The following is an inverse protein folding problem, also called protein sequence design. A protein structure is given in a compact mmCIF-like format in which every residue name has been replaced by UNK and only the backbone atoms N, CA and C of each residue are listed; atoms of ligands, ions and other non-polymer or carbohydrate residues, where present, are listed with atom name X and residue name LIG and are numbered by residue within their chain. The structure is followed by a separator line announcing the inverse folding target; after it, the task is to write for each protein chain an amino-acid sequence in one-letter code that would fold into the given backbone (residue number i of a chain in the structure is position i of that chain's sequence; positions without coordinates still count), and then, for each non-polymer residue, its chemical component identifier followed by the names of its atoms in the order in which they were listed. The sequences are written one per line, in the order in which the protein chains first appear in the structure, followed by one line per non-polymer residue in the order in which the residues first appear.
data_IF_694480201053
#
_entry.id   IF_694480201053
#
_cell.length_a   1.000
_cell.length_b   1.000
_cell.length_c   1.000
_cell.angle_alpha   90.00
_cell.angle_beta   90.00
_cell.angle_gamma   90.00
#
_symmetry.space_group_name_H-M   'P 1'
#
loop_
_entity.id
_entity.type
_entity.pdbx_description
1 polymer ?
#
# COMPACT_ATOMS: atom_id res chain seq x y z
N UNK A 1 -33.34 20.14 -25.05
CA UNK A 1 -33.56 18.93 -24.01
C UNK A 1 -34.17 17.63 -24.87
N UNK A 2 -33.44 16.63 -25.04
CA UNK A 2 -33.85 15.70 -25.84
C UNK A 2 -33.86 14.41 -24.87
N UNK A 3 -35.22 14.09 -24.67
CA UNK A 3 -35.54 12.95 -23.60
C UNK A 3 -35.09 11.81 -23.78
N UNK A 4 -33.92 11.09 -23.69
CA UNK A 4 -33.43 9.41 -23.90
C UNK A 4 -34.33 8.72 -22.96
N UNK A 5 -35.54 8.83 -23.47
CA UNK A 5 -36.17 7.46 -23.10
C UNK A 5 -35.90 6.11 -23.29
N UNK A 6 -35.06 5.93 -21.75
CA UNK A 6 -34.33 4.38 -21.78
C UNK A 6 -35.62 3.43 -21.45
N UNK A 7 -35.91 2.91 -22.85
CA UNK A 7 -37.09 1.77 -22.55
C UNK A 7 -36.17 0.88 -21.81
N UNK A 8 -36.89 0.73 -20.94
CA UNK A 8 -36.69 -1.04 -19.89
C UNK A 8 -37.63 -1.86 -20.66
N UNK A 9 -37.30 -2.52 -21.65
CA UNK A 9 -37.78 -3.57 -22.47
C UNK A 9 -38.42 -4.81 -21.14
N UNK A 10 -39.54 -4.65 -21.33
CA UNK A 10 -40.52 -5.47 -20.57
C UNK A 10 -40.52 -7.07 -21.68
N UNK A 11 -39.35 -8.22 -21.12
CA UNK A 11 -38.87 -9.44 -22.16
C UNK A 11 -40.22 -10.08 -22.21
N UNK A 12 -41.44 -10.35 -21.85
CA UNK A 12 -42.57 -10.30 -22.07
C UNK A 12 -42.90 -10.45 -23.51
N UNK A 13 -43.39 -9.53 -24.16
CA UNK A 13 -43.59 -8.76 -25.48
C UNK A 13 -43.01 -9.03 -26.55
N UNK A 14 -41.95 -9.12 -26.59
CA UNK A 14 -41.28 -9.80 -27.56
C UNK A 14 -41.50 -10.76 -28.71
N UNK A 15 -41.17 -11.63 -27.94
CA UNK A 15 -41.07 -13.18 -28.40
C UNK A 15 -42.42 -13.07 -29.27
N UNK A 16 -43.90 -12.82 -28.76
CA UNK A 16 -44.34 -12.79 -29.70
C UNK A 16 -44.53 -12.01 -30.88
N UNK A 17 -44.22 -11.04 -30.94
CA UNK A 17 -44.28 -9.95 -31.55
C UNK A 17 -43.29 -10.68 -33.10
N UNK A 18 -41.78 -10.97 -32.36
CA UNK A 18 -40.88 -11.73 -33.58
C UNK A 18 -41.80 -13.12 -34.03
N UNK A 19 -42.65 -14.05 -33.57
CA UNK A 19 -43.16 -15.21 -33.92
C UNK A 19 -43.86 -14.99 -35.16
N UNK A 20 -44.70 -13.44 -35.29
CA UNK A 20 -45.44 -13.10 -35.73
C UNK A 20 -44.94 -12.96 -37.45
N UNK A 21 -43.30 -12.34 -37.71
CA UNK A 21 -42.49 -11.69 -38.46
C UNK A 21 -41.36 -12.61 -38.99
N UNK A 22 -41.25 -13.55 -39.13
CA UNK A 22 -39.84 -14.50 -39.50
C UNK A 22 -38.69 -13.85 -40.26
N UNK A 23 -39.36 -12.50 -41.32
CA UNK A 23 -37.82 -11.78 -41.70
C UNK A 23 -37.35 -11.29 -41.32
N UNK A 24 -37.31 -10.51 -39.87
CA UNK A 24 -36.74 -10.02 -39.38
C UNK A 24 -36.05 -10.39 -37.80
N UNK A 25 -36.35 -11.24 -37.49
CA UNK A 25 -34.87 -12.05 -36.78
C UNK A 25 -33.73 -11.88 -37.13
N UNK A 26 -33.39 -12.01 -38.14
CA UNK A 26 -31.93 -11.65 -38.76
C UNK A 26 -31.25 -10.39 -38.54
N UNK A 27 -31.97 -9.36 -38.46
CA UNK A 27 -31.61 -7.64 -38.43
C UNK A 27 -31.57 -7.76 -36.84
N UNK A 28 -32.37 -8.20 -35.97
CA UNK A 28 -32.65 -8.09 -34.78
C UNK A 28 -31.53 -9.10 -33.83
N UNK A 29 -30.82 -10.14 -34.67
CA UNK A 29 -29.55 -10.83 -34.51
C UNK A 29 -28.30 -10.13 -34.44
N UNK A 30 -28.39 -9.41 -35.95
CA UNK A 30 -27.25 -8.71 -35.27
C UNK A 30 -27.11 -7.81 -35.01
N UNK A 31 -28.23 -6.89 -35.16
CA UNK A 31 -28.28 -5.59 -33.73
C UNK A 31 -28.05 -6.03 -31.93
N UNK A 32 -28.48 -7.01 -31.62
CA UNK A 32 -28.11 -7.60 -30.35
C UNK A 32 -26.62 -8.03 -30.44
N UNK A 33 -26.15 -8.13 -31.49
CA UNK A 33 -24.64 -8.72 -31.46
C UNK A 33 -23.47 -7.93 -31.56
N UNK A 34 -24.03 -6.85 -32.21
CA UNK A 34 -23.56 -5.63 -32.03
C UNK A 34 -23.61 -4.96 -31.14
N UNK A 35 -24.79 -4.72 -30.07
CA UNK A 35 -24.73 -4.46 -28.95
C UNK A 35 -24.12 -5.02 -27.81
N UNK A 36 -23.81 -6.23 -27.97
CA UNK A 36 -22.93 -6.98 -27.15
C UNK A 36 -21.78 -6.83 -27.40
N UNK A 37 -21.02 -6.29 -28.81
CA UNK A 37 -19.57 -6.24 -28.74
C UNK A 37 -19.17 -4.75 -28.05
N UNK A 38 -20.03 -3.56 -28.84
CA UNK A 38 -20.16 -2.89 -27.99
C UNK A 38 -19.76 -2.56 -26.21
N UNK A 39 -20.13 -3.34 -25.98
CA UNK A 39 -20.57 -3.47 -24.24
C UNK A 39 -19.17 -4.31 -23.76
N UNK A 40 -18.70 -5.23 -24.77
CA UNK A 40 -17.30 -5.97 -24.77
C UNK A 40 -15.81 -4.73 -24.89
N UNK A 41 -16.37 -3.94 -25.81
CA UNK A 41 -15.65 -3.06 -26.21
C UNK A 41 -15.08 -1.99 -25.27
N UNK A 42 -16.24 -1.70 -24.49
CA UNK A 42 -16.58 -0.64 -23.44
C UNK A 42 -16.07 -0.99 -21.92
N UNK A 43 -16.12 -2.57 -21.89
CA UNK A 43 -15.53 -3.06 -20.42
C UNK A 43 -14.17 -2.79 -21.28
N UNK A 44 -13.32 -3.73 -22.09
CA UNK A 44 -11.93 -3.32 -22.13
C UNK A 44 -11.13 -2.12 -22.09
N UNK A 45 -11.85 -1.46 -22.89
CA UNK A 45 -11.50 0.22 -22.17
C UNK A 45 -11.58 0.79 -20.75
N UNK A 46 -12.77 0.23 -20.08
CA UNK A 46 -12.80 0.86 -19.00
C UNK A 46 -11.47 -0.03 -18.20
N UNK A 47 -11.04 -1.50 -18.10
CA UNK A 47 -10.47 -2.72 -17.63
C UNK A 47 -9.13 -1.41 -17.84
N UNK A 48 -8.67 -0.70 -19.16
CA UNK A 48 -7.33 -0.54 -19.87
C UNK A 48 -7.13 0.54 -18.78
N UNK A 49 -8.24 1.55 -18.07
CA UNK A 49 -8.28 3.26 -17.96
C UNK A 49 -7.76 3.01 -16.36
N UNK A 50 -8.43 1.83 -15.47
CA UNK A 50 -8.34 1.27 -14.00
C UNK A 50 -7.22 0.73 -14.16
N UNK A 51 -6.40 -0.03 -14.86
CA UNK A 51 -4.80 0.00 -15.26
C UNK A 51 -3.68 0.70 -15.32
N UNK A 52 -4.29 2.11 -16.48
CA UNK A 52 -3.48 3.55 -16.36
C UNK A 52 -3.56 3.98 -15.00
N UNK A 53 -4.49 4.58 -14.34
CA UNK A 53 -5.06 4.87 -12.97
C UNK A 53 -4.10 4.42 -11.92
N UNK A 54 -4.28 2.80 -11.65
CA UNK A 54 -3.04 2.13 -10.97
C UNK A 54 -1.87 2.36 -10.91
N UNK A 55 -1.54 2.58 -11.95
CA UNK A 55 0.26 2.84 -12.43
C UNK A 55 0.19 4.26 -12.11
N UNK A 56 -0.49 5.41 -12.32
CA UNK A 56 -0.23 6.18 -12.17
C UNK A 56 -0.57 6.94 -10.29
N UNK A 57 -1.31 6.29 -9.72
CA UNK A 57 -1.31 5.89 -8.46
C UNK A 57 0.13 5.43 -7.81
N UNK A 58 0.74 4.19 -8.56
CA UNK A 58 2.17 3.69 -8.32
C UNK A 58 3.20 4.76 -8.17
N UNK A 59 3.55 5.42 -9.38
CA UNK A 59 3.88 6.13 -9.27
C UNK A 59 3.86 7.49 -8.16
N UNK A 60 2.98 8.05 -8.03
CA UNK A 60 2.84 9.12 -7.30
C UNK A 60 2.88 8.56 -6.09
N UNK A 61 2.71 7.58 -5.35
CA UNK A 61 3.20 6.37 -4.17
C UNK A 61 4.95 6.35 -4.36
N UNK A 62 5.54 5.92 -4.69
CA UNK A 62 7.01 6.27 -5.01
C UNK A 62 7.67 7.45 -4.89
N UNK A 63 7.37 8.60 -5.57
CA UNK A 63 7.62 9.84 -5.93
C UNK A 63 7.16 10.47 -4.28
N UNK A 64 6.02 10.21 -3.42
CA UNK A 64 5.94 11.02 -2.15
C UNK A 64 6.33 10.33 -1.67
N UNK A 65 7.10 8.64 -1.31
CA UNK A 65 8.01 7.90 -0.12
C UNK A 65 9.72 8.51 -0.80
N UNK A 66 9.87 8.64 -1.81
CA UNK A 66 11.04 9.27 -1.84
C UNK A 66 11.05 11.04 -1.31
N UNK A 67 10.42 11.35 -1.65
CA UNK A 67 10.08 13.12 -1.65
C UNK A 67 10.28 12.95 0.68
N UNK A 68 9.72 12.01 0.77
CA UNK A 68 9.60 11.94 2.49
C UNK A 68 10.98 11.69 3.09
N UNK A 69 11.75 10.69 2.51
CA UNK A 69 12.94 10.10 2.62
C UNK A 69 14.14 11.64 2.75
N UNK A 70 13.99 11.73 1.59
CA UNK A 70 14.48 13.23 1.28
C UNK A 70 14.64 14.37 2.39
N UNK A 71 13.07 15.02 3.02
CA UNK A 71 12.52 15.35 4.15
C UNK A 71 13.37 14.95 5.51
N UNK A 72 12.93 13.54 5.58
CA UNK A 72 14.08 12.99 6.55
C UNK A 72 15.07 13.16 6.68
N UNK A 73 15.79 12.64 5.64
CA UNK A 73 17.67 13.01 5.22
C UNK A 73 17.77 14.57 5.83
N UNK A 74 17.30 15.38 5.32
CA UNK A 74 17.55 16.70 5.38
C UNK A 74 16.91 16.74 6.99
N UNK A 75 16.61 16.48 7.50
CA UNK A 75 15.87 16.72 8.60
C UNK A 75 17.18 16.34 9.86
N UNK A 76 17.73 14.72 9.89
CA UNK A 76 18.83 14.29 10.28
C UNK A 76 20.12 14.96 10.22
N UNK A 77 20.40 15.82 8.88
CA UNK A 77 21.39 16.27 8.42
C UNK A 77 21.29 17.72 8.86
N UNK A 78 20.31 18.23 9.73
CA UNK A 78 20.46 19.39 10.07
C UNK A 78 21.78 18.99 11.67
N UNK A 79 22.72 18.84 12.06
CA UNK A 79 23.63 19.06 13.13
C UNK A 79 22.85 20.04 13.96
N UNK A 80 22.04 19.45 14.95
CA UNK A 80 21.41 20.09 16.24
C UNK A 80 22.65 20.79 16.78
N UNK A 81 22.86 22.19 15.95
CA UNK A 81 23.45 23.09 16.98
C UNK A 81 22.95 23.44 18.59
N UNK A 82 22.62 22.30 19.25
CA UNK A 82 23.09 21.97 20.33
C UNK A 82 24.92 22.46 20.67
N UNK A 83 25.07 23.73 20.55
CA UNK A 83 26.10 24.05 21.72
C UNK A 83 26.75 23.16 22.81
N UNK A 84 26.94 21.97 22.51
CA UNK A 84 28.06 21.66 23.52
C UNK A 84 29.41 22.82 23.50
N UNK A 85 29.39 23.61 24.51
CA UNK A 85 30.62 23.96 24.46
C UNK A 85 31.98 23.42 24.48
N UNK A 86 32.64 22.88 22.88
CA UNK A 86 33.80 22.11 22.57
C UNK A 86 34.98 23.46 23.09
N UNK A 87 35.56 23.03 24.18
CA UNK A 87 36.78 23.59 24.50
C UNK A 87 37.94 22.90 23.23
N UNK A 88 38.49 23.67 22.65
CA UNK A 88 39.92 23.40 22.09
C UNK A 88 40.34 22.40 21.13
N UNK A 89 40.42 23.20 19.62
CA UNK A 89 42.07 22.95 19.50
C UNK A 89 42.53 22.33 18.83
N UNK A 90 43.07 22.92 17.11
CA UNK A 90 43.71 22.36 16.15
C UNK A 90 43.21 21.19 15.30
N UNK A 91 43.21 21.64 14.35
CA UNK A 91 44.21 22.19 12.79
C UNK A 91 44.37 20.87 11.88
N UNK A 92 44.19 20.28 11.14
CA UNK A 92 44.75 20.11 9.89
C UNK A 92 44.29 20.45 8.27
N UNK A 93 44.94 20.92 7.54
CA UNK A 93 44.29 20.64 6.21
C UNK A 93 44.92 19.64 5.06
N UNK A 94 43.84 19.24 4.12
CA UNK A 94 44.63 18.35 3.12
C UNK A 94 43.58 17.52 2.74
N UNK A 95 43.17 17.77 1.18
CA UNK A 95 43.91 18.30 0.06
C UNK A 95 43.03 17.95 -1.39
N UNK A 96 42.86 18.55 -2.30
CA UNK A 96 42.16 18.14 -3.39
C UNK A 96 42.94 16.85 -4.18
N UNK A 97 41.81 16.26 -5.14
CA UNK A 97 42.16 14.83 -4.98
C UNK A 97 41.15 14.91 -6.76
N UNK A 98 41.35 15.81 -7.60
CA UNK A 98 41.05 15.97 -9.10
C UNK A 98 40.69 14.38 -9.53
N UNK A 99 39.74 14.07 -10.78
CA UNK A 99 39.76 13.20 -11.89
C UNK A 99 40.20 12.06 -11.90
N UNK A 100 39.01 11.17 -12.14
CA UNK A 100 39.02 9.93 -14.17
C UNK A 100 37.99 9.32 -13.38
N UNK A 101 36.24 9.43 -13.52
CA UNK A 101 35.71 8.26 -13.29
C UNK A 101 35.03 8.63 -14.99
N UNK A 102 35.43 9.02 -15.73
CA UNK A 102 33.59 9.34 -17.25
C UNK A 102 34.17 8.69 -17.93
N UNK A 103 34.15 7.57 -18.27
CA UNK A 103 34.04 6.49 -19.71
C UNK A 103 33.18 4.88 -19.57
N UNK A 104 32.49 4.44 -18.56
CA UNK A 104 32.20 3.35 -18.01
C UNK A 104 30.58 3.01 -17.93
N UNK A 105 30.01 3.56 -17.74
CA UNK A 105 28.41 3.58 -17.94
C UNK A 105 27.31 3.01 -19.23
N UNK A 106 27.62 3.32 -20.14
CA UNK A 106 26.65 3.35 -21.52
C UNK A 106 26.68 1.97 -21.97
N UNK A 107 28.13 0.89 -21.79
CA UNK A 107 27.79 -0.26 -22.45
C UNK A 107 27.26 -1.25 -20.95
N UNK A 108 27.12 -0.72 -19.67
CA UNK A 108 26.42 -1.75 -18.52
C UNK A 108 24.87 -1.45 -18.83
N UNK A 109 24.58 -0.17 -19.38
CA UNK A 109 23.09 -0.23 -19.26
C UNK A 109 22.30 -1.02 -20.60
N UNK A 110 23.07 -1.18 -21.40
CA UNK A 110 22.00 -1.73 -22.49
C UNK A 110 22.05 -3.72 -22.45
N UNK A 111 23.08 -3.96 -21.27
CA UNK A 111 23.04 -5.49 -20.67
C UNK A 111 22.22 -5.79 -20.19
N UNK A 112 21.80 -4.74 -18.75
CA UNK A 112 21.01 -4.95 -17.82
C UNK A 112 19.55 -4.63 -18.38
N UNK A 113 19.11 -3.67 -19.88
CA UNK A 113 17.80 -4.04 -19.99
C UNK A 113 17.85 -5.07 -21.35
N UNK A 114 18.48 -6.11 -21.73
CA UNK A 114 18.41 -6.89 -22.60
C UNK A 114 18.06 -8.17 -21.25
N UNK A 115 18.54 -8.09 -19.96
CA UNK A 115 18.20 -9.07 -19.08
C UNK A 115 17.20 -8.76 -18.49
N UNK A 116 16.50 -7.67 -18.20
CA UNK A 116 15.04 -7.34 -17.72
C UNK A 116 14.02 -7.89 -18.70
N UNK A 117 14.19 -7.47 -20.23
CA UNK A 117 13.24 -7.76 -21.43
C UNK A 117 13.21 -9.39 -20.98
N UNK A 118 13.91 -10.18 -20.86
CA UNK A 118 14.00 -11.75 -20.47
C UNK A 118 13.29 -12.03 -19.62
N UNK A 119 13.48 -11.61 -18.12
CA UNK A 119 12.57 -11.67 -17.14
C UNK A 119 11.54 -11.43 -17.59
N UNK A 120 10.95 -9.84 -17.98
CA UNK A 120 9.42 -9.57 -18.03
C UNK A 120 8.61 -10.71 -18.66
N UNK A 121 9.40 -11.61 -20.00
CA UNK A 121 8.35 -12.21 -20.74
C UNK A 121 8.49 -13.51 -20.25
N UNK A 122 9.35 -14.29 -19.60
CA UNK A 122 9.42 -15.32 -18.73
C UNK A 122 7.91 -15.14 -17.49
N UNK A 123 7.41 -14.06 -17.12
CA UNK A 123 6.70 -14.16 -16.15
C UNK A 123 5.04 -13.92 -16.71
N UNK A 124 5.35 -13.50 -17.67
CA UNK A 124 3.41 -13.59 -18.54
C UNK A 124 3.24 -15.02 -19.07
N UNK A 125 4.00 -15.91 -19.38
CA UNK A 125 3.69 -16.86 -19.53
C UNK A 125 2.82 -18.22 -18.60
N UNK A 126 3.26 -17.68 -17.65
CA UNK A 126 2.66 -18.51 -16.11
C UNK A 126 1.75 -18.26 -15.56
N UNK A 127 0.97 -17.19 -15.51
CA UNK A 127 -0.13 -16.84 -14.80
C UNK A 127 -2.00 -16.88 -15.54
N UNK A 128 -1.91 -17.49 -17.08
CA UNK A 128 -3.34 -17.65 -17.36
C UNK A 128 -4.01 -18.55 -17.13
N UNK A 129 -4.11 -19.18 -16.23
CA UNK A 129 -4.87 -20.53 -15.65
C UNK A 129 -4.67 -21.41 -14.09
N UNK A 130 -5.65 -20.35 -13.30
CA UNK A 130 -5.93 -20.62 -11.92
C UNK A 130 -7.09 -19.61 -11.67
N UNK A 131 -8.10 -20.05 -11.80
CA UNK A 131 -9.60 -20.02 -11.42
C UNK A 131 -9.30 -20.77 -9.72
N UNK A 132 -8.50 -19.45 -8.93
CA UNK A 132 -8.42 -19.54 -8.09
C UNK A 132 -9.37 -19.34 -6.87
N UNK A 133 -10.19 -20.43 -6.19
CA UNK A 133 -10.62 -20.03 -4.80
C UNK A 133 -10.23 -19.71 -3.84
N UNK A 134 -9.93 -17.96 -4.12
CA UNK A 134 -9.15 -17.02 -3.39
C UNK A 134 -9.56 -17.41 -1.59
N UNK A 135 -8.00 -17.94 -1.28
CA UNK A 135 -8.43 -18.43 0.39
C UNK A 135 -8.69 -17.03 1.12
N UNK A 136 -10.16 -17.08 2.14
CA UNK A 136 -10.22 -16.10 2.92
C UNK A 136 -8.60 -15.40 3.71
N UNK A 137 -8.79 -13.95 3.22
CA UNK A 137 -7.47 -13.59 3.89
C UNK A 137 -7.20 -13.92 5.45
N UNK A 138 -5.94 -14.15 5.69
CA UNK A 138 -5.86 -14.75 6.97
C UNK A 138 -5.98 -13.36 7.91
N UNK A 139 -6.11 -13.15 9.40
CA UNK A 139 -6.56 -12.65 9.74
C UNK A 139 -5.23 -11.57 10.17
N UNK A 140 -4.35 -11.32 9.71
CA UNK A 140 -2.83 -11.21 9.98
C UNK A 140 -3.33 -10.01 8.96
N UNK A 141 -3.52 -10.23 7.65
CA UNK A 141 -3.19 -9.51 6.55
C UNK A 141 -4.59 -8.61 6.29
N UNK A 142 -5.76 -9.04 6.98
CA UNK A 142 -7.09 -8.35 6.86
C UNK A 142 -6.74 -7.22 7.90
N UNK A 143 -6.31 -7.50 9.32
CA UNK A 143 -5.86 -6.04 10.08
C UNK A 143 -4.77 -5.32 9.43
N UNK A 144 -3.64 -5.70 9.09
CA UNK A 144 -2.74 -5.24 8.44
C UNK A 144 -2.92 -3.91 7.30
N UNK A 145 -4.16 -4.40 6.80
CA UNK A 145 -4.96 -3.68 5.37
C UNK A 145 -5.61 -2.23 6.07
N UNK A 146 -6.61 -2.83 7.11
CA UNK A 146 -7.32 -1.84 7.80
C UNK A 146 -6.58 -1.20 8.75
N UNK A 147 -5.32 -1.13 9.33
CA UNK A 147 -4.31 -0.60 9.70
C UNK A 147 -3.92 0.67 8.90
N UNK A 148 -3.10 -0.22 7.78
CA UNK A 148 -2.93 0.76 6.73
C UNK A 148 -3.75 2.08 6.27
N UNK A 149 -4.69 1.42 5.91
CA UNK A 149 -5.99 2.75 5.85
C UNK A 149 -6.12 3.29 6.64
N UNK A 150 -6.49 2.58 8.14
CA UNK A 150 -6.82 4.13 9.06
C UNK A 150 -5.67 5.15 9.30
N UNK A 151 -4.25 4.08 9.20
CA UNK A 151 -3.03 5.45 9.76
C UNK A 151 -2.43 5.97 8.25
N UNK A 152 -3.36 6.17 7.21
CA UNK A 152 -3.14 6.53 5.95
C UNK A 152 -3.25 8.37 6.00
N UNK A 153 -4.06 8.65 7.36
CA UNK A 153 -4.41 10.30 7.61
C UNK A 153 -4.97 10.45 8.74
N UNK A 154 -3.52 10.92 9.74
CA UNK A 154 -3.38 10.88 11.26
C UNK A 154 -4.42 12.14 11.55
N UNK A 155 -4.71 12.71 10.47
CA UNK A 155 -5.66 14.13 11.05
C UNK A 155 -7.50 13.75 11.18
N UNK A 156 -7.90 12.80 10.61
CA UNK A 156 -9.30 12.40 10.55
C UNK A 156 -9.06 11.04 11.53
N UNK A 157 -8.25 10.64 12.02
CA UNK A 157 -8.18 9.24 12.64
C UNK A 157 -9.07 9.77 14.42
N UNK A 158 -9.83 9.12 14.33
CA UNK A 158 -11.04 9.02 15.49
C UNK A 158 -10.98 7.99 16.39
N UNK A 159 -10.32 7.24 15.72
CA UNK A 159 -10.23 5.75 16.53
C UNK A 159 -8.71 4.79 16.11
N UNK A 160 -7.69 4.35 17.49
CA UNK A 160 -6.87 3.22 16.96
C UNK A 160 -7.63 2.43 16.53
N UNK A 161 -6.49 1.81 15.30
CA UNK A 161 -6.58 0.35 14.90
C UNK A 161 -6.03 -0.55 15.43
N UNK A 162 -6.70 -1.13 16.46
CA UNK A 162 -6.51 -2.28 17.79
C UNK A 162 -5.75 -3.43 17.12
N UNK A 163 -4.83 -3.95 17.60
CA UNK A 163 -4.57 -5.54 16.88
C UNK A 163 -5.83 -6.91 17.32
N UNK A 164 -5.70 -7.61 16.78
CA UNK A 164 -6.48 -8.69 17.20
C UNK A 164 -6.37 -9.41 18.64
N UNK A 165 -7.41 -9.32 20.00
CA UNK A 165 -6.69 -9.80 21.32
C UNK A 165 -7.17 -11.28 21.15
N UNK A 166 -6.43 -12.05 20.59
CA UNK A 166 -6.32 -13.64 20.54
C UNK A 166 -5.77 -14.39 21.73
N UNK A 167 -6.26 -15.21 22.43
CA UNK A 167 -5.57 -15.79 23.16
C UNK A 167 -4.43 -16.23 23.25
N UNK A 168 -3.42 -15.78 24.43
CA UNK A 168 -1.89 -16.07 24.30
C UNK A 168 -1.16 -17.31 25.57
N UNK A 169 -0.84 -18.24 25.32
CA UNK A 169 -0.13 -18.96 25.74
C UNK A 169 0.80 -18.39 27.45
N UNK A 170 1.52 -17.21 26.87
CA UNK A 170 2.09 -16.89 27.87
C UNK A 170 1.42 -16.23 29.04
N UNK A 171 1.25 -16.87 30.29
CA UNK A 171 0.86 -16.72 31.71
C UNK A 171 1.35 -14.69 32.15
N UNK A 172 2.37 -14.61 31.25
CA UNK A 172 3.36 -13.12 31.58
C UNK A 172 2.03 -11.67 31.11
N UNK A 173 1.39 -12.40 29.97
CA UNK A 173 0.84 -11.40 29.59
C UNK A 173 -0.86 -11.53 29.65
N UNK A 174 -1.27 -12.22 30.93
CA UNK A 174 -2.30 -12.35 31.34
C UNK A 174 -2.40 -11.32 32.77
N UNK A 175 -1.18 -11.27 33.48
CA UNK A 175 -0.73 -10.55 34.45
C UNK A 175 -0.63 -8.92 33.94
N UNK A 176 0.05 -8.91 32.77
CA UNK A 176 0.14 -7.42 32.66
C UNK A 176 -0.65 -6.33 31.63
N UNK A 177 -1.77 -7.64 31.21
CA UNK A 177 -3.09 -7.12 30.59
C UNK A 177 -3.99 -6.19 30.82
N UNK A 178 -3.92 -5.76 32.37
CA UNK A 178 -4.87 -4.27 32.63
C UNK A 178 -4.34 -3.27 32.80
N UNK A 179 -3.02 -3.06 32.76
CA UNK A 179 -1.69 -1.86 33.02
C UNK A 179 -1.78 -1.43 31.29
N UNK A 180 -1.89 -1.80 30.16
CA UNK A 180 -1.81 -1.72 28.93
C UNK A 180 -2.82 -0.74 27.99
N UNK A 181 -2.41 -0.31 27.46
CA UNK A 181 -3.61 0.63 26.59
C UNK A 181 -3.53 -0.01 25.50
N UNK A 182 -3.37 -1.27 24.71
CA UNK A 182 -3.90 -1.92 23.80
C UNK A 182 -4.56 -3.27 24.44
N UNK A 183 -5.30 -4.23 23.75
CA UNK A 183 -6.21 -5.35 24.72
C UNK A 183 -5.13 -6.42 23.90
N UNK A 184 -4.38 -6.32 22.87
CA UNK A 184 -3.68 -7.35 22.40
C UNK A 184 -2.15 -7.30 23.03
N UNK A 185 -1.75 -8.42 23.39
CA UNK A 185 -0.42 -8.85 24.22
C UNK A 185 0.47 -8.17 23.06
N UNK A 186 1.96 -8.66 23.35
CA UNK A 186 3.18 -8.16 22.54
C UNK A 186 3.38 -9.71 21.78
N UNK A 187 3.22 -10.53 22.17
CA UNK A 187 2.94 -11.54 21.52
C UNK A 187 1.90 -12.12 20.22
N UNK A 188 0.93 -11.15 20.89
CA UNK A 188 -0.08 -11.44 19.17
C UNK A 188 0.43 -10.27 18.37
N UNK A 189 1.37 -8.67 18.84
CA UNK A 189 1.44 -8.05 17.78
C UNK A 189 2.42 -9.05 17.01
N UNK A 190 3.75 -9.20 17.82
CA UNK A 190 4.47 -9.55 17.28
C UNK A 190 4.24 -10.69 16.36
N UNK A 191 3.24 -11.63 16.44
CA UNK A 191 2.88 -12.70 15.72
C UNK A 191 2.15 -11.86 14.03
N UNK A 192 1.70 -11.06 14.03
CA UNK A 192 0.75 -10.18 13.06
C UNK A 192 2.28 -9.46 11.94
N UNK A 193 3.18 -9.22 12.54
CA UNK A 193 4.05 -8.46 11.94
C UNK A 193 5.08 -9.59 11.83
N UNK A 194 5.55 -11.13 12.03
CA UNK A 194 6.39 -12.03 11.87
C UNK A 194 6.63 -12.17 10.48
N UNK A 195 5.58 -12.71 9.44
CA UNK A 195 6.09 -12.34 8.14
C UNK A 195 6.24 -11.37 7.66
N UNK A 196 6.08 -10.69 7.54
CA UNK A 196 6.63 -8.86 6.57
C UNK A 196 7.95 -8.77 6.78
N UNK A 197 8.44 -8.50 5.60
CA UNK A 197 9.48 -8.26 5.16
C UNK A 197 10.88 -6.87 5.94
N UNK A 198 12.07 -6.78 6.15
CA UNK A 198 12.28 -5.58 6.36
C UNK A 198 11.94 -4.69 5.90
N UNK A 199 11.72 -4.70 4.76
CA UNK A 199 11.67 -2.96 4.27
C UNK A 199 9.67 -2.51 5.11
N UNK A 200 8.87 -3.70 4.62
CA UNK A 200 7.51 -3.58 5.36
C UNK A 200 7.72 -3.05 7.08
N UNK A 201 8.32 -3.80 7.58
CA UNK A 201 9.07 -3.26 9.41
C UNK A 201 9.38 -1.92 9.26
N UNK A 202 10.03 -1.54 8.27
CA UNK A 202 10.36 0.11 8.52
C UNK A 202 9.58 0.55 7.74
N UNK A 203 9.01 0.83 7.15
CA UNK A 203 7.37 0.56 6.92
C UNK A 203 6.54 1.00 7.81
N UNK A 204 6.03 0.15 8.77
CA UNK A 204 5.10 -0.08 9.66
C UNK A 204 5.91 0.66 11.04
N UNK A 205 7.18 0.63 11.45
CA UNK A 205 8.20 1.36 12.52
C UNK A 205 7.78 2.84 11.88
N UNK A 206 7.74 3.68 11.09
CA UNK A 206 7.31 4.78 10.93
C UNK A 206 5.97 5.27 11.08
N UNK A 207 5.02 4.60 10.32
CA UNK A 207 3.37 4.78 10.68
C UNK A 207 2.95 4.31 12.34
N UNK A 208 3.65 3.76 13.07
CA UNK A 208 3.28 3.52 14.32
C UNK A 208 4.30 4.81 15.24
N UNK A 209 5.03 5.60 14.31
CA UNK A 209 5.91 6.34 15.59
C UNK A 209 5.32 7.34 16.25
N UNK A 210 4.78 7.28 17.53
CA UNK A 210 4.46 8.54 18.93
C UNK A 210 3.45 9.41 17.82
N UNK A 211 4.81 10.51 17.56
CA UNK A 211 5.19 11.70 17.20
C UNK A 211 3.88 12.02 15.83
N UNK A 212 3.83 11.03 15.44
CA UNK A 212 3.11 11.04 14.34
C UNK A 212 1.03 11.48 14.66
N UNK A 213 0.57 10.77 15.73
CA UNK A 213 -0.07 11.04 16.24
C UNK A 213 -0.49 12.34 17.23
N UNK A 214 1.06 13.68 16.70
CA UNK A 214 0.98 14.45 17.42
C UNK A 214 -0.38 15.56 16.76
N UNK A 215 -0.61 14.81 15.49
CA UNK A 215 -1.41 15.48 14.26
C UNK A 215 -2.99 15.53 15.11
N UNK A 216 -3.58 14.53 15.58
CA UNK A 216 -4.87 14.04 16.16
C UNK A 216 -5.42 15.38 17.25
N UNK A 217 -6.49 15.90 16.22
CA UNK A 217 -7.04 16.87 16.83
C UNK A 217 -7.46 17.10 18.31
N UNK A 218 -8.54 15.92 18.46
CA UNK A 218 -8.74 15.59 20.02
C UNK A 218 -7.36 15.36 20.78
N UNK A 219 -6.83 16.26 21.38
CA UNK A 219 -6.10 16.15 22.55
C UNK A 219 -6.22 15.56 24.23
N UNK A 220 -7.36 15.00 24.11
CA UNK A 220 -7.63 13.24 24.96
C UNK A 220 -7.00 12.44 24.01
N UNK A 221 -7.80 12.26 23.18
CA UNK A 221 -7.26 10.77 22.19
C UNK A 221 -6.03 10.92 21.59
N UNK A 222 -5.35 11.86 21.83
CA UNK A 222 -4.02 12.02 21.08
C UNK A 222 -3.09 11.53 22.03
N UNK A 223 -2.97 11.78 23.15
CA UNK A 223 -2.39 11.24 24.45
C UNK A 223 -2.94 9.38 24.13
N UNK A 224 -3.77 9.47 24.14
CA UNK A 224 -4.35 7.63 24.17
C UNK A 224 -3.80 6.89 23.39
N UNK A 225 -3.77 7.47 21.99
CA UNK A 225 -3.71 7.05 20.76
C UNK A 225 -2.10 7.01 20.63
N UNK A 226 -1.46 7.68 20.92
CA UNK A 226 0.28 8.16 21.41
C UNK A 226 0.94 6.74 22.34
N UNK A 227 0.07 6.73 23.32
CA UNK A 227 0.62 5.17 24.34
C UNK A 227 0.32 3.88 23.45
N UNK A 228 -0.75 3.45 22.68
CA UNK A 228 -1.62 2.56 22.03
C UNK A 228 -0.26 2.49 21.22
N UNK A 229 0.08 3.62 20.29
CA UNK A 229 0.99 3.55 19.02
C UNK A 229 2.62 3.32 19.65
N UNK A 230 2.89 3.77 20.41
CA UNK A 230 4.26 3.35 21.20
C UNK A 230 4.08 1.72 21.69
N UNK A 231 3.15 1.04 22.23
CA UNK A 231 3.36 0.14 22.51
C UNK A 231 3.37 -0.91 20.96
N UNK A 232 2.88 -0.69 19.86
CA UNK A 232 3.06 -1.10 19.01
C UNK A 232 4.34 -1.08 18.22
N UNK A 233 4.55 -0.05 18.36
CA UNK A 233 6.16 0.64 18.08
C UNK A 233 7.33 -0.13 18.74
N UNK A 234 7.35 -0.35 19.64
CA UNK A 234 8.28 -0.74 20.52
C UNK A 234 8.47 -2.49 19.64
N UNK A 235 7.54 -2.88 19.50
CA UNK A 235 7.06 -4.14 19.19
C UNK A 235 7.79 -4.49 17.58
N UNK A 236 7.35 -4.00 16.86
CA UNK A 236 7.36 -3.23 15.46
C UNK A 236 9.41 -3.66 15.61
N UNK A 237 9.79 -2.39 15.83
CA UNK A 237 10.82 -1.97 16.29
C UNK A 237 12.37 -3.03 16.52
N UNK A 238 11.53 -3.89 17.73
CA UNK A 238 12.39 -5.30 18.42
C UNK A 238 12.47 -5.74 17.04
N UNK A 239 11.46 -6.41 16.39
CA UNK A 239 11.71 -7.14 15.12
C UNK A 239 12.31 -6.73 14.21
N UNK A 240 12.49 -5.29 13.84
CA UNK A 240 12.93 -4.88 12.44
C UNK A 240 14.57 -4.95 13.37
N UNK A 241 14.98 -4.56 14.44
CA UNK A 241 16.44 -4.24 14.45
C UNK A 241 16.97 -5.74 15.11
N UNK A 242 16.29 -7.14 15.08
CA UNK A 242 16.45 -8.22 15.62
C UNK A 242 16.47 -9.04 13.84
N UNK A 243 16.86 -8.22 12.89
CA UNK A 243 17.19 -8.99 11.36
C UNK A 243 18.05 -7.90 11.05
N UNK A 244 18.45 -7.03 11.68
CA UNK A 244 19.79 -6.01 10.63
C UNK A 244 21.11 -7.56 11.38
#
# INVERSE_FOLDING_TARGET
MTFRRSRVWESGRELSYLRSHPGLLPEFVRDAQRRHQDAQDALTHLETRVQSLMREVTLASEAASRAWDALWAARCARPEDFGMPSNNGGGVPRTDGEQNDANWDDDQEMRDAEQESERQSRWDHHHSHHTDSSPSPAPAETYLALASQALSNHSTLTTFPEPPATPCANPSCHTTAPDRALRACACNIRSLFHSLSTQDLRAWRVRFHPDRFALVPDQRGRAEMQRKAQEVFVVVDALFQGRR
#
